data_IF_300706036087
#
_entry.id   IF_300706036087
#
_cell.length_a   1.000
_cell.length_b   1.000
_cell.length_c   1.000
_cell.angle_alpha   90.00
_cell.angle_beta   90.00
_cell.angle_gamma   90.00
#
_symmetry.space_group_name_H-M   'P 1'
#
loop_
_entity.id
_entity.type
_entity.pdbx_description
1 polymer ?
#
# COMPACT_ATOMS: atom_id res chain seq x y z
N UNK A 1 -38.58 -4.40 42.90
CA UNK A 1 -37.46 -4.85 42.08
C UNK A 1 -37.38 -5.36 40.84
N UNK A 2 -38.96 -5.49 39.77
CA UNK A 2 -39.44 -5.90 38.61
C UNK A 2 -39.01 -5.20 37.62
N UNK A 3 -39.37 -3.63 37.44
CA UNK A 3 -39.46 -2.47 36.60
C UNK A 3 -38.13 -2.36 35.85
N UNK A 4 -36.40 -2.22 36.52
CA UNK A 4 -35.58 -2.09 35.76
C UNK A 4 -35.02 -3.45 35.47
N UNK A 5 -35.38 -4.52 35.37
CA UNK A 5 -35.37 -5.82 34.54
C UNK A 5 -35.70 -5.94 33.12
N UNK A 6 -37.18 -5.70 33.13
CA UNK A 6 -38.09 -5.34 31.95
C UNK A 6 -37.49 -4.81 31.13
N UNK A 7 -37.12 -2.96 31.45
CA UNK A 7 -36.66 -2.22 30.23
C UNK A 7 -35.16 -2.45 29.64
N UNK A 8 -34.61 -3.76 30.13
CA UNK A 8 -33.04 -4.24 29.64
C UNK A 8 -33.35 -4.85 28.72
N UNK A 9 -34.35 -5.79 28.92
CA UNK A 9 -34.68 -7.13 27.78
C UNK A 9 -35.46 -6.59 26.57
N UNK A 10 -36.15 -5.28 26.47
CA UNK A 10 -36.95 -4.86 25.79
C UNK A 10 -36.25 -3.44 25.01
N UNK A 11 -35.24 -3.14 25.40
CA UNK A 11 -33.72 -2.35 24.47
C UNK A 11 -32.65 -3.55 23.90
N UNK A 12 -32.71 -4.77 24.33
CA UNK A 12 -31.95 -5.66 23.79
C UNK A 12 -32.54 -6.63 22.56
N UNK A 13 -33.93 -6.54 22.63
CA UNK A 13 -35.11 -6.95 21.74
C UNK A 13 -35.18 -5.74 20.62
N UNK A 14 -34.84 -4.51 20.68
CA UNK A 14 -34.81 -3.68 20.21
C UNK A 14 -33.72 -3.69 19.45
N UNK A 15 -32.46 -3.24 19.84
CA UNK A 15 -31.23 -3.65 19.34
C UNK A 15 -31.01 -4.71 18.28
N UNK A 16 -31.41 -5.57 18.81
CA UNK A 16 -31.06 -6.98 17.63
C UNK A 16 -32.42 -7.06 16.86
N UNK A 17 -33.47 -6.39 16.70
CA UNK A 17 -34.94 -6.36 15.55
C UNK A 17 -34.45 -5.10 14.71
N UNK A 18 -33.16 -4.05 15.01
CA UNK A 18 -32.60 -3.12 14.55
C UNK A 18 -31.61 -3.57 13.50
N UNK A 19 -30.61 -4.48 14.09
CA UNK A 19 -29.68 -5.18 13.18
C UNK A 19 -30.24 -5.50 12.30
N UNK A 20 -30.98 -6.78 12.77
CA UNK A 20 -31.73 -7.89 11.60
C UNK A 20 -32.43 -6.65 10.45
N UNK A 21 -33.09 -5.83 10.69
CA UNK A 21 -33.58 -5.63 9.48
C UNK A 21 -32.44 -4.49 9.05
N UNK A 22 -31.73 -4.00 9.26
CA UNK A 22 -30.13 -3.24 8.82
C UNK A 22 -29.70 -4.54 8.03
N UNK A 23 -29.66 -5.60 8.49
CA UNK A 23 -28.58 -7.00 7.86
C UNK A 23 -29.87 -7.37 6.59
N UNK A 24 -31.05 -7.34 6.40
CA UNK A 24 -32.17 -7.33 5.59
C UNK A 24 -31.94 -6.34 4.50
N UNK A 25 -32.10 -5.44 4.80
CA UNK A 25 -31.87 -3.85 4.15
C UNK A 25 -30.18 -3.74 3.21
N UNK A 26 -29.25 -4.24 3.64
CA UNK A 26 -27.89 -4.61 3.03
C UNK A 26 -27.62 -6.05 2.54
N UNK A 27 -28.27 -6.98 2.72
CA UNK A 27 -29.22 -7.72 1.83
C UNK A 27 -29.89 -8.04 0.35
N UNK A 28 -30.70 -6.99 0.41
CA UNK A 28 -31.82 -6.63 -0.06
C UNK A 28 -31.12 -5.82 -1.46
N UNK A 29 -30.26 -4.93 -1.03
CA UNK A 29 -29.44 -3.67 -1.55
C UNK A 29 -28.71 -4.18 -2.16
N UNK A 30 -27.81 -4.78 -1.90
CA UNK A 30 -26.65 -5.67 -2.23
C UNK A 30 -26.68 -6.28 -3.84
N UNK A 31 -27.80 -6.92 -4.12
CA UNK A 31 -27.76 -7.79 -5.45
C UNK A 31 -27.75 -6.66 -6.29
N UNK A 32 -28.66 -5.28 -6.17
CA UNK A 32 -28.92 -4.43 -6.79
C UNK A 32 -27.41 -3.42 -7.22
N UNK A 33 -26.91 -3.08 -6.01
CA UNK A 33 -25.54 -2.43 -5.69
C UNK A 33 -24.38 -3.60 -6.41
N UNK A 34 -24.53 -4.89 -6.65
CA UNK A 34 -23.41 -5.71 -7.52
C UNK A 34 -23.95 -5.74 -9.15
N UNK A 35 -24.92 -5.52 -9.28
CA UNK A 35 -25.71 -5.19 -10.85
C UNK A 35 -25.24 -3.79 -11.44
N UNK A 36 -25.40 -3.22 -10.36
CA UNK A 36 -25.11 -1.77 -10.84
C UNK A 36 -23.28 -1.58 -11.07
N UNK A 37 -22.61 -1.85 -9.94
CA UNK A 37 -21.15 -2.04 -10.24
C UNK A 37 -20.97 -3.13 -11.20
N UNK A 38 -21.29 -3.68 -11.69
CA UNK A 38 -20.94 -4.85 -12.64
C UNK A 38 -21.74 -4.03 -13.76
N UNK A 39 -22.31 -3.67 -14.10
CA UNK A 39 -22.75 -2.80 -15.08
C UNK A 39 -22.19 -1.49 -15.61
N UNK A 40 -21.39 -0.57 -14.71
CA UNK A 40 -20.80 0.21 -14.36
C UNK A 40 -19.47 0.24 -14.40
N UNK A 41 -18.83 -0.90 -14.15
CA UNK A 41 -17.47 -1.78 -14.47
C UNK A 41 -17.16 -2.24 -15.66
N UNK A 42 -18.55 -2.73 -16.65
CA UNK A 42 -18.23 -3.08 -17.57
C UNK A 42 -18.71 -1.96 -18.70
N UNK A 43 -19.45 -1.08 -18.58
CA UNK A 43 -18.85 0.09 -19.16
C UNK A 43 -17.90 0.69 -19.16
N UNK A 44 -17.37 0.89 -17.75
CA UNK A 44 -15.90 1.28 -17.38
C UNK A 44 -15.27 0.56 -18.14
N UNK A 45 -14.74 -0.80 -18.58
CA UNK A 45 -14.10 -1.14 -18.89
C UNK A 45 -14.00 -1.07 -20.76
N UNK A 46 -15.56 -1.05 -21.14
CA UNK A 46 -15.93 -0.42 -22.49
C UNK A 46 -15.24 0.55 -22.96
N UNK A 47 -15.41 1.96 -22.01
CA UNK A 47 -14.76 3.08 -21.98
C UNK A 47 -13.57 3.19 -21.90
N UNK A 48 -12.67 2.55 -21.06
CA UNK A 48 -11.19 1.98 -20.27
C UNK A 48 -10.60 1.43 -21.44
N UNK A 49 -10.89 0.93 -22.43
CA UNK A 49 -10.80 0.04 -23.70
C UNK A 49 -11.02 1.15 -25.11
N UNK A 50 -11.17 2.20 -24.67
CA UNK A 50 -11.64 3.53 -25.86
C UNK A 50 -10.66 4.90 -25.17
N UNK A 51 -10.44 4.26 -24.03
CA UNK A 51 -9.76 5.58 -22.84
C UNK A 51 -7.87 5.59 -23.68
N UNK A 52 -7.56 6.34 -24.26
CA UNK A 52 -5.90 6.34 -24.35
C UNK A 52 -5.20 5.77 -22.81
N UNK A 53 -4.78 4.96 -22.59
CA UNK A 53 -3.92 4.31 -21.17
C UNK A 53 -2.41 5.42 -21.39
N UNK A 54 -2.25 6.69 -22.00
CA UNK A 54 -1.33 6.67 -22.21
C UNK A 54 -0.91 8.08 -21.52
N UNK A 55 0.33 7.53 -20.81
CA UNK A 55 1.65 8.69 -19.64
C UNK A 55 2.46 9.30 -20.69
N UNK A 56 2.55 9.30 -22.08
CA UNK A 56 3.26 9.42 -22.81
C UNK A 56 3.12 11.23 -22.97
N UNK A 57 4.59 11.71 -22.72
CA UNK A 57 4.01 13.25 -22.48
C UNK A 57 3.91 14.28 -21.64
N UNK A 58 2.64 13.41 -20.68
CA UNK A 58 2.84 13.89 -19.43
C UNK A 58 3.51 13.92 -18.15
N UNK A 59 3.36 14.80 -17.38
CA UNK A 59 4.27 15.14 -16.03
C UNK A 59 4.16 14.44 -14.82
N UNK A 60 5.26 13.79 -14.37
CA UNK A 60 4.56 12.92 -13.10
C UNK A 60 5.87 13.21 -11.98
N UNK A 61 4.73 13.83 -11.14
CA UNK A 61 5.84 14.27 -9.87
C UNK A 61 5.93 12.88 -9.26
N UNK A 62 7.26 12.19 -8.66
CA UNK A 62 7.15 11.16 -7.90
C UNK A 62 7.77 11.14 -6.25
N UNK A 63 7.24 11.07 -5.40
CA UNK A 63 7.49 10.94 -3.65
C UNK A 63 8.36 9.91 -3.06
N UNK A 64 9.61 9.85 -2.70
CA UNK A 64 10.08 8.61 -2.22
C UNK A 64 11.01 8.07 -3.58
N UNK A 65 11.25 8.53 -4.21
CA UNK A 65 11.38 7.67 -5.55
C UNK A 65 12.89 6.80 -5.72
N UNK A 66 13.71 7.84 -4.95
CA UNK A 66 15.16 7.15 -5.12
C UNK A 66 15.40 5.77 -4.43
N UNK A 67 14.61 4.77 -4.01
CA UNK A 67 14.14 3.49 -3.64
C UNK A 67 13.07 2.92 -3.83
N UNK A 68 12.70 1.48 -3.92
CA UNK A 68 12.18 0.56 -3.45
C UNK A 68 10.36 0.46 -4.03
N UNK A 69 9.31 1.41 -3.75
CA UNK A 69 8.52 1.13 -4.98
C UNK A 69 8.38 2.77 -5.32
N UNK A 70 8.28 3.63 -5.33
CA UNK A 70 8.78 4.90 -5.51
C UNK A 70 9.80 4.57 -7.33
N UNK A 71 11.02 4.32 -6.95
CA UNK A 71 12.29 4.03 -7.74
C UNK A 71 10.91 3.19 -9.15
N UNK A 72 10.51 1.57 -8.88
CA UNK A 72 10.09 1.07 -9.67
C UNK A 72 9.18 1.46 -10.03
N UNK A 73 8.29 2.57 -9.92
CA UNK A 73 6.87 3.23 -10.54
C UNK A 73 7.11 4.62 -11.44
N UNK A 74 8.83 5.37 -10.86
CA UNK A 74 9.31 6.08 -12.13
C UNK A 74 10.06 5.16 -13.16
N UNK A 75 10.70 3.80 -12.83
CA UNK A 75 10.95 3.38 -14.33
C UNK A 75 9.48 2.83 -15.37
N UNK A 76 8.51 2.11 -14.27
CA UNK A 76 7.44 2.03 -15.27
C UNK A 76 6.73 3.32 -15.64
N UNK A 77 7.00 4.58 -15.41
CA UNK A 77 6.52 5.87 -15.62
C UNK A 77 7.19 6.02 -17.06
N UNK A 78 8.38 6.39 -17.15
CA UNK A 78 9.43 6.38 -18.08
C UNK A 78 9.29 5.13 -19.00
N UNK A 79 9.32 4.05 -18.63
CA UNK A 79 8.77 3.21 -20.42
C UNK A 79 7.78 3.40 -21.20
N UNK A 80 6.78 3.98 -20.20
CA UNK A 80 5.42 4.76 -20.56
C UNK A 80 5.51 6.23 -21.41
N UNK A 81 6.93 6.69 -21.50
CA UNK A 81 6.99 8.06 -22.01
C UNK A 81 6.93 9.18 -21.33
N UNK A 82 6.69 8.71 -20.17
CA UNK A 82 6.34 9.69 -19.16
C UNK A 82 7.18 11.00 -19.19
N UNK A 83 7.69 12.57 -18.59
CA UNK A 83 8.39 13.14 -18.11
C UNK A 83 8.12 12.94 -16.30
N UNK A 84 9.64 12.97 -15.63
CA UNK A 84 9.57 12.67 -14.20
C UNK A 84 10.40 13.80 -13.24
N UNK A 85 9.44 14.25 -12.62
CA UNK A 85 10.04 14.86 -11.30
C UNK A 85 10.37 14.18 -10.05
N UNK A 86 11.41 14.03 -9.60
CA UNK A 86 12.12 12.37 -9.15
C UNK A 86 11.86 13.22 -7.81
N UNK A 87 11.69 12.63 -6.19
CA UNK A 87 11.49 13.77 -5.21
C UNK A 87 12.15 12.76 -3.78
N UNK A 88 13.27 12.78 -3.23
CA UNK A 88 13.54 12.33 -2.26
C UNK A 88 14.72 13.01 -1.00
N UNK A 89 15.20 13.12 -0.07
CA UNK A 89 16.30 13.33 0.64
C UNK A 89 17.43 12.97 -0.03
N UNK A 90 18.01 11.37 -0.33
CA UNK A 90 19.00 11.44 -1.03
C UNK A 90 19.21 11.89 -2.91
N UNK A 91 20.43 12.91 -2.62
CA UNK A 91 19.91 13.09 -4.05
C UNK A 91 20.80 12.40 -4.99
N UNK A 92 22.02 11.63 -4.64
CA UNK A 92 23.16 10.79 -5.40
C UNK A 92 21.73 9.39 -5.54
N UNK A 93 20.84 8.90 -5.03
CA UNK A 93 20.83 8.21 -5.47
C UNK A 93 19.21 8.33 -6.53
N UNK A 94 18.60 9.81 -5.85
CA UNK A 94 17.56 10.38 -7.31
C UNK A 94 18.45 10.29 -8.52
N UNK A 95 19.57 10.69 -8.87
CA UNK A 95 19.95 10.85 -9.58
C UNK A 95 20.37 9.87 -10.57
N UNK A 96 20.94 8.42 -10.21
CA UNK A 96 20.77 7.16 -10.67
C UNK A 96 19.43 6.62 -10.80
N UNK A 97 18.27 7.03 -10.20
CA UNK A 97 17.10 6.48 -10.37
C UNK A 97 16.58 7.34 -12.05
N UNK A 98 17.29 8.54 -12.13
CA UNK A 98 16.63 9.68 -12.93
C UNK A 98 17.16 9.11 -14.50
N UNK A 99 18.70 9.15 -14.05
CA UNK A 99 19.91 8.47 -15.48
C UNK A 99 19.19 6.91 -15.90
N UNK A 100 18.70 5.86 -14.99
CA UNK A 100 18.14 4.44 -15.24
C UNK A 100 16.45 4.90 -15.80
N UNK A 101 15.52 6.15 -15.80
CA UNK A 101 14.46 6.18 -16.00
C UNK A 101 14.76 6.68 -17.34
N UNK A 102 15.89 8.23 -18.02
CA UNK A 102 16.32 8.09 -19.27
C UNK A 102 16.39 6.92 -19.87
N UNK A 103 17.11 6.28 -19.31
CA UNK A 103 17.43 5.60 -20.30
C UNK A 103 16.71 4.56 -20.83
N UNK A 104 15.40 4.48 -19.58
CA UNK A 104 14.28 3.27 -20.08
C UNK A 104 12.93 4.25 -20.84
N UNK A 105 13.25 5.41 -21.22
CA UNK A 105 12.00 5.88 -22.02
C UNK A 105 11.84 6.97 -21.80
N UNK A 106 12.26 8.08 -20.72
CA UNK A 106 11.72 9.17 -20.39
C UNK A 106 12.37 10.22 -21.07
N UNK A 107 11.39 10.83 -21.83
CA UNK A 107 11.80 11.51 -22.71
C UNK A 107 12.98 13.47 -21.83
N UNK A 108 12.20 13.21 -20.17
CA UNK A 108 13.14 14.07 -19.02
C UNK A 108 12.82 14.10 -18.02
N UNK A 109 14.20 14.02 -17.36
CA UNK A 109 13.78 13.72 -15.81
C UNK A 109 14.36 15.08 -14.91
N UNK A 110 13.32 15.25 -14.22
CA UNK A 110 13.90 16.60 -13.10
C UNK A 110 13.88 16.01 -11.48
N UNK A 111 15.67 16.14 -11.20
CA UNK A 111 15.54 15.47 -9.62
C UNK A 111 15.40 16.71 -8.90
N UNK A 112 14.24 16.64 -7.92
CA UNK A 112 14.48 17.50 -6.67
C UNK A 112 14.87 17.10 -5.27
N UNK A 113 16.34 17.32 -4.34
CA UNK A 113 15.91 16.81 -3.51
C UNK A 113 15.56 17.98 -2.21
N UNK A 114 15.02 17.02 -1.43
CA UNK A 114 13.91 17.89 -0.17
C UNK A 114 13.03 16.63 0.69
N UNK A 115 12.94 17.11 1.75
CA UNK A 115 11.81 16.10 2.64
C UNK A 115 10.26 16.55 2.42
N UNK A 116 9.57 15.29 2.34
CA UNK A 116 8.25 15.66 1.76
C UNK A 116 7.22 16.37 3.54
N UNK A 117 8.23 16.20 4.50
CA UNK A 117 7.46 16.24 5.87
C UNK A 117 7.41 18.18 5.90
N UNK A 118 8.38 18.60 5.09
CA UNK A 118 8.64 20.38 5.01
C UNK A 118 7.43 21.12 4.40
N UNK A 119 6.44 21.68 4.95
CA UNK A 119 5.73 22.66 4.00
C UNK A 119 6.45 23.09 2.88
N UNK A 120 7.62 24.10 2.82
CA UNK A 120 8.51 24.59 2.30
C UNK A 120 9.09 24.04 0.50
N UNK A 121 9.34 22.47 1.29
CA UNK A 121 10.10 21.93 0.04
C UNK A 121 8.66 21.03 -0.50
N UNK A 122 7.82 20.86 0.27
CA UNK A 122 6.46 20.54 -1.01
C UNK A 122 5.75 21.66 -2.02
N UNK A 123 6.07 22.84 -1.28
CA UNK A 123 5.87 23.70 -2.83
C UNK A 123 6.67 23.86 -3.43
N UNK A 124 8.06 23.81 -3.60
CA UNK A 124 9.24 23.78 -3.22
C UNK A 124 9.05 22.90 -5.19
N UNK A 125 8.71 21.72 -4.25
CA UNK A 125 8.70 20.21 -5.42
C UNK A 125 7.61 20.14 -6.53
N UNK A 126 6.46 21.28 -6.47
CA UNK A 126 5.22 21.44 -6.87
C UNK A 126 5.98 22.23 -8.51
N UNK A 127 6.33 23.73 -7.30
CA UNK A 127 6.54 24.76 -8.41
C UNK A 127 7.74 24.97 -9.35
N UNK A 128 8.79 24.17 -8.29
CA UNK A 128 9.95 23.47 -9.54
C UNK A 128 9.48 22.41 -10.44
N UNK A 129 8.31 21.83 -10.57
CA UNK A 129 7.99 21.32 -11.71
C UNK A 129 7.60 21.91 -12.78
N UNK A 130 6.38 22.37 -12.10
CA UNK A 130 5.39 23.97 -12.91
C UNK A 130 6.73 24.10 -13.68
N UNK A 131 7.18 24.68 -12.94
CA UNK A 131 8.46 25.99 -13.79
C UNK A 131 9.33 25.26 -15.09
N UNK A 132 9.77 23.59 -14.66
CA UNK A 132 10.84 22.84 -15.31
C UNK A 132 9.95 22.57 -16.25
N UNK A 133 8.88 22.24 -16.36
CA UNK A 133 7.81 21.36 -17.23
C UNK A 133 6.70 22.13 -17.95
N UNK A 134 6.34 23.17 -17.35
CA UNK A 134 4.68 23.80 -17.71
C UNK A 134 3.44 23.08 -17.52
N UNK A 135 3.62 22.10 -16.57
CA UNK A 135 2.59 21.41 -16.15
C UNK A 135 3.13 20.06 -15.15
N UNK A 136 2.07 20.14 -14.74
CA UNK A 136 2.23 18.32 -13.68
C UNK A 136 0.19 18.01 -13.72
N UNK A 137 0.65 16.78 -14.43
CA UNK A 137 -0.38 15.79 -14.87
C UNK A 137 -0.72 14.80 -13.75
N UNK A 138 -0.01 13.87 -12.94
CA UNK A 138 -0.08 12.99 -11.37
C UNK A 138 1.13 13.54 -10.86
N UNK A 139 0.28 13.06 -9.77
CA UNK A 139 0.93 13.74 -8.42
C UNK A 139 1.26 11.96 -7.69
N UNK A 140 1.84 11.63 -7.70
CA UNK A 140 2.37 10.48 -6.62
C UNK A 140 2.87 10.36 -5.16
N UNK A 141 2.30 10.06 -4.21
CA UNK A 141 2.10 10.58 -2.75
C UNK A 141 2.50 9.36 -2.31
N UNK A 142 3.83 8.46 -2.48
CA UNK A 142 4.76 7.18 -2.08
C UNK A 142 5.83 7.46 -0.78
N UNK A 143 6.42 9.06 -0.86
CA UNK A 143 7.18 8.77 0.14
C UNK A 143 6.27 8.46 1.72
N UNK A 144 7.50 7.41 2.45
CA UNK A 144 6.95 7.05 3.43
C UNK A 144 7.98 6.58 4.21
N UNK A 145 7.96 6.32 5.82
CA UNK A 145 8.56 6.15 6.74
C UNK A 145 7.90 4.65 7.22
N UNK A 146 8.62 3.34 7.49
CA UNK A 146 8.61 2.39 8.10
C UNK A 146 9.16 1.58 9.14
N UNK A 147 8.27 1.38 10.26
CA UNK A 147 9.37 0.59 11.53
C UNK A 147 8.48 -0.67 11.63
N UNK A 148 9.32 -1.36 11.93
CA UNK A 148 8.90 -2.82 12.64
C UNK A 148 9.36 -3.42 13.83
N UNK A 149 9.02 -3.54 14.92
CA UNK A 149 9.36 -4.15 16.41
C UNK A 149 7.81 -4.72 16.90
N UNK A 150 8.45 -5.32 17.98
CA UNK A 150 7.82 -6.34 18.61
C UNK A 150 6.58 -5.33 19.18
N UNK A 151 5.77 -5.29 19.81
CA UNK A 151 5.00 -4.36 20.87
C UNK A 151 5.53 -4.31 21.89
N UNK A 152 5.77 -5.80 22.47
CA UNK A 152 6.51 -5.71 24.16
C UNK A 152 7.66 -4.98 24.02
N UNK A 153 8.44 -4.46 22.85
CA UNK A 153 9.62 -3.87 22.89
C UNK A 153 9.35 -2.65 22.63
N UNK A 154 8.46 -1.95 22.38
CA UNK A 154 8.21 -0.67 22.28
C UNK A 154 8.03 0.34 23.43
N UNK A 155 9.56 0.96 23.51
CA UNK A 155 9.93 2.15 24.65
C UNK A 155 8.72 3.41 24.03
N UNK A 156 8.14 3.46 23.34
CA UNK A 156 7.20 4.68 22.86
C UNK A 156 6.28 4.63 21.56
N UNK A 157 5.45 4.03 22.24
CA UNK A 157 4.04 4.04 21.19
C UNK A 157 4.15 5.14 19.73
N UNK A 158 4.48 6.35 19.98
CA UNK A 158 4.70 6.89 19.23
C UNK A 158 5.07 6.64 17.83
N UNK A 159 6.12 6.11 17.78
CA UNK A 159 7.04 4.98 16.66
C UNK A 159 5.39 4.40 15.56
N UNK A 160 4.80 3.83 16.52
CA UNK A 160 3.86 2.58 15.82
C UNK A 160 2.67 3.63 15.57
N UNK A 161 2.60 4.63 16.48
CA UNK A 161 1.37 5.42 16.08
C UNK A 161 1.50 6.43 15.11
N UNK A 162 2.60 6.77 14.29
CA UNK A 162 3.09 7.52 13.21
C UNK A 162 2.66 6.99 11.84
N UNK A 163 3.07 5.39 11.81
CA UNK A 163 3.12 4.42 10.51
C UNK A 163 1.25 4.00 10.84
N UNK A 164 0.84 3.46 11.60
CA UNK A 164 -0.65 3.31 11.35
C UNK A 164 -1.87 4.17 11.47
N UNK A 165 -1.40 5.50 12.14
CA UNK A 165 -2.46 6.19 12.44
C UNK A 165 -2.29 7.35 10.70
N UNK A 166 -0.76 7.30 10.69
CA UNK A 166 -1.03 8.08 8.99
C UNK A 166 -1.35 7.55 7.67
N UNK A 167 -1.46 6.77 7.73
CA UNK A 167 -2.00 5.65 7.03
C UNK A 167 -3.33 5.44 7.02
N UNK A 168 -4.08 5.49 8.14
CA UNK A 168 -5.15 5.29 8.46
C UNK A 168 -6.21 7.07 7.97
N UNK A 169 -5.76 7.26 8.49
CA UNK A 169 -5.47 9.42 8.16
C UNK A 169 -5.44 9.47 6.51
N UNK A 170 -4.53 9.07 5.57
CA UNK A 170 -4.32 9.33 4.75
C UNK A 170 -5.15 8.90 3.88
N UNK A 171 -5.74 7.67 4.12
CA UNK A 171 -6.90 6.89 3.33
C UNK A 171 -8.49 7.69 3.15
N UNK A 172 -8.87 7.90 4.84
CA UNK A 172 -9.95 8.74 4.86
C UNK A 172 -9.65 10.25 4.20
N UNK A 173 -8.50 11.14 3.80
CA UNK A 173 -8.09 11.88 3.63
C UNK A 173 -8.57 12.22 2.28
N UNK A 174 -7.96 11.11 0.95
CA UNK A 174 -8.49 10.88 0.02
C UNK A 174 -9.20 10.37 -0.27
N UNK A 175 -10.19 9.94 0.42
CA UNK A 175 -11.79 9.59 0.38
C UNK A 175 -12.29 10.53 -0.19
N UNK A 176 -12.16 11.33 1.37
CA UNK A 176 -12.98 12.88 0.92
C UNK A 176 -12.24 13.86 0.12
N UNK A 177 -11.22 14.21 -0.39
CA UNK A 177 -10.61 15.01 -1.39
C UNK A 177 -11.30 14.60 -2.65
N UNK A 178 -11.26 12.77 -2.69
CA UNK A 178 -12.33 12.46 -3.75
C UNK A 178 -13.47 12.87 -4.16
N UNK A 179 -14.05 13.29 -3.15
CA UNK A 179 -15.78 13.87 -3.25
C UNK A 179 -15.51 15.60 -3.91
N UNK A 180 -14.46 16.20 -3.08
CA UNK A 180 -14.06 17.82 -2.97
C UNK A 180 -13.77 17.67 -5.00
N UNK A 181 -12.96 17.01 -5.19
CA UNK A 181 -12.35 17.66 -6.72
C UNK A 181 -13.19 16.61 -7.44
N UNK A 182 -14.32 15.96 -7.38
CA UNK A 182 -14.58 15.50 -8.29
C UNK A 182 -15.12 16.47 -9.74
N UNK A 183 -14.93 17.57 -9.54
CA UNK A 183 -16.04 18.34 -10.57
C UNK A 183 -14.77 19.32 -10.89
N UNK A 184 -13.36 19.25 -10.49
CA UNK A 184 -12.36 19.47 -10.91
C UNK A 184 -11.62 18.90 -11.77
N UNK A 185 -11.91 17.28 -12.50
CA UNK A 185 -11.40 16.64 -13.22
C UNK A 185 -10.13 16.23 -12.99
N UNK A 186 -10.09 16.24 -11.58
CA UNK A 186 -9.00 15.61 -10.84
C UNK A 186 -9.24 14.04 -10.01
N UNK A 187 -8.45 12.74 -10.46
CA UNK A 187 -8.91 11.29 -10.39
C UNK A 187 -8.15 11.50 -9.18
N UNK A 188 -8.48 10.64 -8.14
CA UNK A 188 -7.07 10.50 -6.80
C UNK A 188 -7.81 8.71 -6.84
N UNK A 189 -6.61 8.18 -6.89
CA UNK A 189 -6.27 6.70 -6.62
C UNK A 189 -5.69 6.46 -5.64
N UNK A 190 -5.93 5.57 -4.36
CA UNK A 190 -5.31 4.54 -3.96
C UNK A 190 -4.86 3.68 -4.07
N UNK A 191 -3.36 3.02 -4.23
CA UNK A 191 -2.72 1.80 -4.31
C UNK A 191 -2.52 1.11 -2.98
N UNK A 192 -3.01 -0.17 -2.88
CA UNK A 192 -2.95 -0.68 -2.05
C UNK A 192 -2.19 -1.72 -1.97
N UNK A 193 -0.55 -1.94 -2.02
CA UNK A 193 0.28 -2.78 -1.65
C UNK A 193 0.10 -3.71 -1.03
N UNK A 194 -0.12 -5.70 -1.17
CA UNK A 194 0.96 -6.63 0.10
C UNK A 194 2.08 -6.24 -0.09
N UNK A 195 2.49 -7.80 0.28
CA UNK A 195 4.20 -7.46 0.71
C UNK A 195 4.70 -7.30 -1.04
N UNK A 196 5.41 -6.29 -1.10
CA UNK A 196 6.05 -6.53 -2.54
C UNK A 196 7.69 -5.79 -1.91
N UNK A 197 8.87 -6.73 -2.66
CA UNK A 197 10.46 -6.83 -2.12
C UNK A 197 10.63 -4.95 -2.41
N UNK A 198 11.24 -4.94 -1.12
CA UNK A 198 12.25 -3.43 -1.01
C UNK A 198 13.19 -4.05 -0.34
N UNK A 199 14.49 -2.95 0.22
CA UNK A 199 15.06 -2.80 1.12
C UNK A 199 14.70 -3.69 2.77
N UNK A 200 13.87 -3.20 2.75
CA UNK A 200 12.66 -3.76 4.32
C UNK A 200 12.56 -5.01 4.25
N UNK A 201 12.04 -5.59 3.43
CA UNK A 201 11.62 -6.93 2.70
C UNK A 201 12.59 -7.53 3.11
N UNK A 202 13.97 -7.12 2.67
CA UNK A 202 15.34 -7.97 2.90
C UNK A 202 15.61 -8.14 4.25
N UNK A 203 15.33 -7.51 5.29
CA UNK A 203 15.44 -7.75 7.14
C UNK A 203 16.41 -6.39 7.62
N UNK A 204 16.26 -5.16 6.76
CA UNK A 204 16.91 -3.94 7.18
C UNK A 204 15.69 -3.64 7.91
N UNK A 205 15.70 -3.52 8.99
CA UNK A 205 14.86 -2.95 10.18
C UNK A 205 15.46 -1.82 10.76
N UNK A 206 14.88 -0.53 11.25
CA UNK A 206 15.16 0.29 12.37
C UNK A 206 15.17 -0.12 13.58
N UNK A 207 16.29 -0.07 14.41
CA UNK A 207 16.47 -0.85 15.91
C UNK A 207 15.61 0.16 16.63
N UNK A 208 15.56 0.36 17.86
CA UNK A 208 14.97 1.30 19.00
C UNK A 208 15.83 2.12 19.08
N UNK A 209 17.25 2.56 19.00
CA UNK A 209 17.96 3.35 18.84
C UNK A 209 18.39 4.45 17.75
N UNK A 210 17.33 4.08 16.15
CA UNK A 210 17.47 4.33 15.30
C UNK A 210 18.74 4.11 14.72
N UNK A 211 19.35 2.65 14.77
CA UNK A 211 20.72 2.36 14.00
C UNK A 211 19.81 1.51 12.92
N UNK A 212 20.22 1.01 11.65
CA UNK A 212 19.93 -0.07 10.66
C UNK A 212 20.34 -1.57 10.92
N UNK A 213 19.78 -2.30 11.51
CA UNK A 213 19.83 -3.03 11.96
C UNK A 213 19.97 -4.99 10.53
N UNK A 214 20.20 -5.48 10.16
CA UNK A 214 19.65 -6.62 9.42
C UNK A 214 19.57 -7.79 10.28
N UNK A 215 18.33 -8.19 10.36
CA UNK A 215 17.77 -9.60 11.07
C UNK A 215 16.69 -10.21 9.76
N UNK A 216 17.55 -11.92 9.76
CA UNK A 216 16.71 -12.38 8.72
C UNK A 216 16.01 -13.58 9.36
N UNK A 217 15.86 -13.76 10.71
CA UNK A 217 15.33 -14.87 12.18
C UNK A 217 13.95 -13.64 11.82
N UNK A 218 14.15 -12.37 12.40
CA UNK A 218 12.97 -11.74 12.42
C UNK A 218 12.15 -11.48 11.41
N UNK A 219 12.33 -11.32 10.22
CA UNK A 219 12.20 -11.38 8.88
C UNK A 219 11.37 -12.76 8.32
N UNK A 220 11.66 -13.32 8.49
CA UNK A 220 11.10 -14.48 8.26
C UNK A 220 9.55 -14.96 9.48
N UNK A 221 10.32 -14.59 10.21
CA UNK A 221 9.26 -14.61 11.25
C UNK A 221 7.96 -13.62 10.84
N UNK A 222 8.03 -12.67 10.31
CA UNK A 222 6.95 -11.47 10.59
C UNK A 222 6.17 -12.07 8.91
N UNK A 223 7.69 -11.63 7.95
CA UNK A 223 6.86 -12.21 6.68
C UNK A 223 6.13 -13.85 6.25
N UNK A 224 6.83 -14.79 6.87
CA UNK A 224 6.33 -16.24 6.87
C UNK A 224 5.78 -16.47 5.51
N UNK A 225 4.49 -17.60 5.47
CA UNK A 225 4.37 -18.10 3.86
C UNK A 225 3.81 -16.80 3.39
N UNK A 226 3.65 -15.48 3.90
CA UNK A 226 3.15 -14.90 2.69
C UNK A 226 3.56 -14.21 1.32
N UNK A 227 3.04 -14.58 0.09
CA UNK A 227 3.70 -14.03 -0.97
C UNK A 227 4.31 -12.84 -0.90
N UNK A 228 5.63 -12.69 -1.32
CA UNK A 228 5.85 -11.12 -1.83
C UNK A 228 6.45 -10.97 -3.09
N UNK A 229 5.64 -10.05 -3.35
CA UNK A 229 5.41 -9.22 -4.82
C UNK A 229 7.05 -8.80 -5.52
N UNK A 230 7.52 -8.62 -6.66
CA UNK A 230 8.36 -8.75 -7.33
C UNK A 230 8.04 -6.87 -7.62
N UNK A 231 8.92 -5.62 -6.82
CA UNK A 231 8.93 -4.41 -7.16
C UNK A 231 8.04 -3.87 -8.20
N UNK A 232 9.09 -4.55 -9.16
CA UNK A 232 8.48 -3.78 -10.92
C UNK A 232 7.63 -4.59 -11.54
N UNK A 233 6.60 -5.80 -11.02
CA UNK A 233 5.69 -6.28 -11.26
C UNK A 233 4.65 -5.45 -10.74
N UNK A 234 4.79 -5.26 -9.74
CA UNK A 234 3.65 -4.28 -8.32
C UNK A 234 3.50 -3.13 -9.20
N UNK A 235 4.80 -2.38 -9.75
CA UNK A 235 4.82 -1.09 -9.84
C UNK A 235 4.09 -1.40 -11.60
N UNK A 236 4.03 -2.14 -12.37
CA UNK A 236 3.43 -2.19 -13.81
C UNK A 236 1.61 -2.46 -13.81
N UNK A 237 1.42 -3.58 -12.91
CA UNK A 237 -0.12 -2.82 -12.02
C UNK A 237 -0.98 -1.97 -11.79
N UNK A 238 0.24 -1.60 -10.85
CA UNK A 238 -0.33 -0.10 -9.66
C UNK A 238 -0.24 0.77 -11.29
N UNK A 239 0.64 1.35 -11.95
CA UNK A 239 0.52 2.34 -13.36
C UNK A 239 -0.67 1.71 -14.05
N UNK A 240 -0.78 0.24 -14.37
CA UNK A 240 -2.10 -0.03 -15.30
C UNK A 240 -3.24 0.79 -14.66
N UNK A 241 -3.64 0.46 -13.26
CA UNK A 241 -4.43 0.49 -12.67
C UNK A 241 -5.16 2.06 -12.12
N UNK A 242 -3.94 2.67 -12.13
CA UNK A 242 -3.85 4.15 -12.28
C UNK A 242 -4.37 4.67 -13.82
N UNK A 243 -3.79 4.58 -14.82
CA UNK A 243 -3.91 5.03 -16.19
C UNK A 243 -5.41 4.07 -16.46
N UNK A 244 -5.85 3.11 -16.11
CA UNK A 244 -7.29 2.53 -16.06
C UNK A 244 -8.35 3.19 -15.06
N UNK A 245 -8.16 4.15 -14.97
CA UNK A 245 -9.01 4.86 -13.57
C UNK A 245 -9.60 4.24 -12.44
N UNK A 246 -9.05 3.28 -12.39
CA UNK A 246 -8.86 2.55 -10.99
C UNK A 246 -9.23 3.62 -9.71
N UNK A 247 -10.74 3.60 -8.86
CA UNK A 247 -10.19 4.15 -7.34
C UNK A 247 -9.41 3.26 -6.53
N UNK A 248 -9.51 1.73 -6.47
CA UNK A 248 -8.69 1.51 -5.68
C UNK A 248 -8.08 0.50 -6.19
N UNK A 249 -6.03 0.35 -6.32
CA UNK A 249 -5.71 -0.58 -6.64
C UNK A 249 -5.36 -1.34 -5.86
N UNK A 250 -5.71 -2.87 -5.97
CA UNK A 250 -5.17 -3.83 -4.88
C UNK A 250 -4.39 -4.78 -5.78
N UNK A 251 -3.20 -4.96 -5.24
CA UNK A 251 -2.20 -5.54 -5.83
C UNK A 251 -0.96 -6.68 -4.90
N UNK A 252 -1.60 -7.66 -4.69
CA UNK A 252 -1.71 -8.71 -5.62
C UNK A 252 -3.39 -8.78 -5.04
N UNK A 253 -3.97 -8.61 -6.38
CA UNK A 253 -6.02 -8.21 -6.44
C UNK A 253 -6.79 -9.06 -5.43
N UNK A 254 -6.13 -10.47 -4.92
CA UNK A 254 -6.65 -11.01 -4.76
C UNK A 254 -6.86 -10.69 -2.99
N UNK A 255 -6.44 -9.77 -2.34
CA UNK A 255 -6.16 -8.95 -1.07
C UNK A 255 -7.16 -7.73 -0.72
N UNK A 256 -7.89 -7.80 -2.56
CA UNK A 256 -9.05 -6.93 -2.04
C UNK A 256 -10.15 -7.68 -1.46
N UNK A 257 -10.28 -9.60 -1.95
CA UNK A 257 -11.32 -10.62 -0.87
C UNK A 257 -11.07 -10.37 0.37
N UNK A 258 -9.72 -10.16 1.20
CA UNK A 258 -9.18 -9.98 2.52
C UNK A 258 -9.49 -8.67 3.01
N UNK A 259 -9.56 -8.09 2.39
CA UNK A 259 -9.99 -6.66 2.92
C UNK A 259 -11.67 -6.74 2.86
N UNK A 260 -12.93 -7.12 2.17
CA UNK A 260 -13.81 -7.38 2.17
C UNK A 260 -14.83 -8.39 2.99
N UNK A 261 -13.18 -9.30 3.60
CA UNK A 261 -13.38 -10.35 5.16
C UNK A 261 -12.98 -9.18 5.89
N UNK A 262 -12.31 -8.61 6.37
CA UNK A 262 -12.06 -7.89 7.37
C UNK A 262 -13.40 -7.06 7.53
N UNK A 263 -13.99 -6.38 6.67
CA UNK A 263 -15.35 -5.83 7.07
C UNK A 263 -16.01 -6.43 7.29
N UNK A 264 -16.36 -7.50 6.73
CA UNK A 264 -17.91 -8.10 6.90
C UNK A 264 -17.41 -9.45 8.12
N UNK A 265 -16.52 -10.11 8.49
CA UNK A 265 -15.94 -11.09 9.18
C UNK A 265 -14.50 -10.39 9.97
N UNK A 266 -14.54 -9.97 10.41
CA UNK A 266 -13.29 -9.10 11.09
C UNK A 266 -12.82 -10.43 11.97
N UNK A 267 -13.60 -11.23 12.88
CA UNK A 267 -13.38 -12.38 13.93
C UNK A 267 -12.78 -13.29 13.15
N UNK A 268 -12.95 -13.61 12.00
CA UNK A 268 -12.78 -14.80 10.87
C UNK A 268 -11.12 -14.50 11.21
N UNK A 269 -10.98 -13.31 10.45
CA UNK A 269 -9.84 -12.98 9.75
C UNK A 269 -8.75 -12.38 10.98
N UNK A 270 -8.85 -12.30 12.26
CA UNK A 270 -8.40 -12.21 13.82
C UNK A 270 -7.69 -14.10 13.62
N UNK A 271 -8.94 -14.80 13.73
CA UNK A 271 -8.69 -16.16 13.95
C UNK A 271 -7.07 -16.53 13.15
N UNK A 272 -7.52 -16.59 11.81
CA UNK A 272 -6.91 -16.75 10.87
C UNK A 272 -5.36 -16.20 11.12
N UNK A 273 -5.29 -14.41 11.38
CA UNK A 273 -3.68 -14.21 11.67
C UNK A 273 -3.41 -14.42 13.25
N UNK A 274 -4.05 -14.95 14.03
CA UNK A 274 -3.50 -15.54 15.33
C UNK A 274 -2.95 -16.65 14.94
N UNK A 275 -3.65 -17.71 14.17
CA UNK A 275 -2.87 -19.04 13.65
C UNK A 275 -1.68 -18.43 12.72
N UNK A 276 -1.32 -18.02 12.30
CA UNK A 276 -0.52 -17.32 11.35
C UNK A 276 0.93 -16.75 11.79
N UNK A 277 0.62 -15.95 12.78
CA UNK A 277 1.29 -15.38 13.49
C UNK A 277 2.20 -15.67 15.00
N UNK A 278 1.18 -16.39 15.71
CA UNK A 278 1.65 -16.64 16.96
C UNK A 278 1.49 -19.04 16.76
N UNK A 279 2.53 -19.18 16.61
CA UNK A 279 2.62 -20.65 17.57
C UNK A 279 3.71 -20.46 19.06
N UNK A 280 2.43 -21.21 19.88
CA UNK A 280 3.25 -21.18 20.93
C UNK A 280 3.60 -22.92 21.03
N UNK A 281 4.83 -23.23 20.79
CA UNK A 281 5.86 -24.01 21.18
C UNK A 281 7.39 -23.54 21.40
N UNK A 282 7.40 -22.95 22.19
CA UNK A 282 9.23 -22.78 22.37
C UNK A 282 9.01 -21.27 22.77
N UNK A 283 10.40 -20.71 23.82
CA UNK A 283 10.66 -19.85 24.34
C UNK A 283 11.17 -18.75 23.63
N UNK A 284 11.03 -18.91 22.26
CA UNK A 284 11.42 -17.79 20.76
C UNK A 284 10.87 -17.05 20.72
N UNK A 285 10.72 -15.67 20.29
CA UNK A 285 9.84 -14.59 19.79
C UNK A 285 9.34 -14.70 17.94
N UNK A 286 10.51 -15.85 17.54
CA UNK A 286 10.50 -15.77 16.23
C UNK A 286 10.32 -17.35 15.41
N UNK A 287 9.49 -18.26 16.83
CA UNK A 287 8.92 -19.77 16.17
C UNK A 287 7.51 -19.04 16.18
N UNK A 288 7.26 -18.88 14.52
CA UNK A 288 5.60 -18.67 14.15
C UNK A 288 5.00 -19.68 13.29
N UNK A 289 3.70 -19.89 13.22
CA UNK A 289 3.14 -20.92 12.39
C UNK A 289 4.05 -20.41 10.66
N UNK A 290 3.91 -19.09 10.41
CA UNK A 290 3.84 -18.86 9.21
C UNK A 290 5.56 -19.33 8.83
N UNK A 291 6.55 -18.92 9.49
CA UNK A 291 8.42 -19.20 9.85
C UNK A 291 8.19 -20.84 9.38
N UNK A 292 7.25 -21.31 10.02
CA UNK A 292 7.41 -22.93 10.19
C UNK A 292 6.91 -23.37 8.90
N UNK A 293 5.38 -22.73 8.54
CA UNK A 293 5.26 -22.90 6.80
C UNK A 293 6.29 -22.88 5.84
N UNK A 294 6.98 -21.46 5.90
CA UNK A 294 7.78 -21.18 5.13
C UNK A 294 9.45 -22.11 5.40
N UNK A 295 9.46 -22.31 6.07
CA UNK A 295 11.06 -22.76 6.35
C UNK A 295 11.08 -24.19 6.36
N UNK A 296 9.88 -24.86 7.12
CA UNK A 296 9.61 -26.77 7.15
C UNK A 296 8.90 -27.37 5.74
N UNK A 297 7.79 -26.57 5.04
CA UNK A 297 7.49 -26.95 3.84
C UNK A 297 8.08 -26.97 2.31
N UNK A 298 8.92 -28.45 2.41
CA UNK A 298 9.49 -28.13 1.06
C UNK A 298 9.08 -27.51 -0.15
N UNK A 299 9.80 -26.51 -0.60
CA UNK A 299 9.27 -25.36 -1.95
C UNK A 299 8.47 -24.66 -1.49
N UNK A 300 8.15 -24.19 -0.42
CA UNK A 300 6.94 -22.90 -0.07
C UNK A 300 8.40 -22.05 -0.16
N UNK A 301 9.32 -22.02 0.51
CA UNK A 301 10.17 -20.08 -0.15
C UNK A 301 10.44 -20.14 -1.41
N UNK A 302 10.61 -21.52 -2.20
CA UNK A 302 10.61 -21.18 -3.63
C UNK A 302 9.57 -20.29 -4.49
N UNK A 303 8.05 -20.36 -3.87
CA UNK A 303 6.63 -20.53 -4.34
C UNK A 303 6.34 -19.04 -3.90
N UNK A 304 6.73 -18.71 -2.84
CA UNK A 304 6.07 -17.17 -1.87
C UNK A 304 7.13 -16.13 -2.22
N UNK A 305 8.60 -16.85 -1.88
CA UNK A 305 9.08 -15.22 -2.16
C UNK A 305 10.61 -15.15 -3.46
N UNK A 306 11.01 -14.21 -4.01
CA UNK A 306 11.28 -13.58 -5.28
C UNK A 306 12.74 -14.12 -4.69
N UNK A 307 14.01 -14.26 -5.71
CA UNK A 307 15.23 -14.66 -5.67
C UNK A 307 15.79 -13.80 -4.61
N UNK A 308 15.50 -12.76 -4.93
CA UNK A 308 16.65 -11.55 -4.31
C UNK A 308 16.40 -11.76 -2.74
N UNK A 309 15.27 -12.45 -2.16
CA UNK A 309 14.55 -12.52 -0.68
C UNK A 309 15.43 -14.12 0.19
N UNK A 310 15.83 -14.58 -1.00
CA UNK A 310 16.63 -15.62 -0.86
C UNK A 310 17.71 -15.80 -0.75
N UNK A 311 18.85 -14.49 -1.21
CA UNK A 311 19.97 -14.39 -1.42
C UNK A 311 20.48 -13.73 0.24
N UNK A 312 21.49 -14.50 0.76
CA UNK A 312 22.17 -14.24 1.84
C UNK A 312 22.62 -12.37 2.03
N UNK A 313 23.01 -12.43 0.46
CA UNK A 313 23.42 -11.12 0.51
C UNK A 313 22.67 -9.63 -0.05
N UNK A 314 22.93 -8.95 0.65
CA UNK A 314 22.14 -7.67 1.38
C UNK A 314 22.92 -6.44 0.66
N UNK A 315 22.44 -5.74 -0.60
CA UNK A 315 23.11 -4.27 -1.07
C UNK A 315 23.53 -3.51 -0.22
N UNK A 316 24.34 -3.58 0.53
CA UNK A 316 24.88 -1.89 0.88
C UNK A 316 25.16 -0.68 0.29
N UNK A 317 23.97 -0.67 0.27
CA UNK A 317 23.60 1.01 -0.28
C UNK A 317 23.31 1.74 0.68
#
# INVERSE_FOLDING_TARGET
MGNKSLGKSLAQLAGAAVRVALAALLALLLPAYRVYRLTASFLGALLAAAADDDVAGKVVLITGASSGIGEHLAYEYARRGAYLALVARREESLREVGDAALAAGSPGVLVVAGDVSSPDDCRKFVDDTIRYFGRLDHLVNNASIWQVGKFEELTDVNHFRKLMASKAAAANLYETLRMELAGDGIAITEVIPGVVESEITKGKMLTKEGDMRVDQDERDAILGAAPVERAGEFARAAVRGVCGGERYVFEPRWYRAAYTLRVCFPEALEWCARLLTVWRLGPATTDTVGRWLLLGVPGQRWLSQPASLRSPEIKAR
#
